data_IF_250383089593
#
_entry.id   IF_250383089593
#
_cell.length_a   1.000
_cell.length_b   1.000
_cell.length_c   1.000
_cell.angle_alpha   90.00
_cell.angle_beta   90.00
_cell.angle_gamma   90.00
#
_symmetry.space_group_name_H-M   'P 1'
#
loop_
_entity.id
_entity.type
_entity.pdbx_description
1 polymer ?
2 non-polymer ?
3 water ?
#
# COMPACT_ATOMS: atom_id res chain seq x y z
N UNK A 1 -1.19 8.54 10.69
CA UNK A 1 -1.64 8.08 9.32
C UNK A 1 -2.09 6.63 9.44
N UNK A 2 -3.34 6.42 9.07
CA UNK A 2 -4.03 5.14 9.25
C UNK A 2 -4.11 4.48 7.89
N UNK A 3 -3.64 3.25 7.76
CA UNK A 3 -3.61 2.61 6.47
C UNK A 3 -4.35 1.32 6.56
N UNK A 4 -5.05 0.96 5.49
CA UNK A 4 -5.69 -0.33 5.46
C UNK A 4 -5.45 -0.95 4.11
N UNK A 5 -5.31 -2.27 4.08
CA UNK A 5 -5.21 -3.03 2.84
C UNK A 5 -6.38 -3.98 2.90
N UNK A 6 -7.27 -3.84 1.93
CA UNK A 6 -8.47 -4.65 1.95
C UNK A 6 -8.42 -5.56 0.74
N UNK A 7 -8.61 -6.84 0.99
CA UNK A 7 -8.66 -7.82 -0.09
C UNK A 7 -10.11 -8.09 -0.45
N UNK A 8 -10.40 -8.07 -1.76
CA UNK A 8 -11.72 -8.26 -2.27
C UNK A 8 -11.65 -9.35 -3.35
N UNK A 9 -12.49 -10.35 -3.23
CA UNK A 9 -12.55 -11.41 -4.24
C UNK A 9 -13.82 -11.27 -5.03
N UNK A 10 -13.68 -11.20 -6.37
CA UNK A 10 -14.76 -10.76 -7.21
C UNK A 10 -15.20 -11.90 -8.13
N UNK A 11 -16.51 -11.97 -8.36
CA UNK A 11 -17.09 -12.94 -9.30
C UNK A 11 -16.53 -12.72 -10.69
N UNK A 12 -16.06 -13.78 -11.37
CA UNK A 12 -15.35 -13.58 -12.66
C UNK A 12 -16.21 -12.81 -13.66
N UNK A 13 -17.52 -13.02 -13.62
CA UNK A 13 -18.40 -12.41 -14.61
C UNK A 13 -18.86 -11.02 -14.25
N UNK A 14 -18.30 -10.48 -13.15
CA UNK A 14 -18.68 -9.19 -12.61
C UNK A 14 -17.51 -8.22 -12.54
N UNK A 15 -16.35 -8.59 -13.08
CA UNK A 15 -15.18 -7.76 -12.97
C UNK A 15 -15.42 -6.38 -13.57
N UNK A 16 -16.05 -6.31 -14.74
CA UNK A 16 -16.35 -5.02 -15.36
C UNK A 16 -17.13 -4.08 -14.43
N UNK A 17 -18.13 -4.63 -13.75
CA UNK A 17 -18.92 -3.83 -12.82
C UNK A 17 -18.12 -3.42 -11.59
N UNK A 18 -17.25 -4.34 -11.12
CA UNK A 18 -16.37 -4.10 -10.00
C UNK A 18 -15.48 -2.91 -10.32
N UNK A 19 -14.94 -2.90 -11.54
CA UNK A 19 -14.01 -1.84 -11.92
C UNK A 19 -14.75 -0.48 -11.95
N UNK A 20 -15.95 -0.48 -12.51
CA UNK A 20 -16.82 0.73 -12.48
C UNK A 20 -17.09 1.26 -11.08
N UNK A 21 -17.45 0.35 -10.16
CA UNK A 21 -17.72 0.69 -8.76
C UNK A 21 -16.50 1.29 -8.12
N UNK A 22 -15.34 0.65 -8.31
CA UNK A 22 -14.15 1.22 -7.70
C UNK A 22 -13.58 2.47 -8.38
N UNK A 23 -13.85 2.64 -9.68
CA UNK A 23 -13.53 3.93 -10.31
C UNK A 23 -14.27 5.07 -9.59
N UNK A 24 -15.54 4.84 -9.26
CA UNK A 24 -16.34 5.88 -8.63
C UNK A 24 -15.84 6.09 -7.19
N UNK A 25 -15.56 4.98 -6.47
CA UNK A 25 -15.03 5.12 -5.12
C UNK A 25 -13.65 5.80 -5.10
N UNK A 26 -12.77 5.39 -5.99
CA UNK A 26 -11.43 5.97 -6.04
C UNK A 26 -11.53 7.47 -6.29
N UNK A 27 -12.33 7.85 -7.29
CA UNK A 27 -12.50 9.27 -7.66
C UNK A 27 -13.01 10.10 -6.50
N UNK A 28 -14.08 9.62 -5.84
CA UNK A 28 -14.59 10.30 -4.67
C UNK A 28 -13.61 10.38 -3.52
N UNK A 29 -12.90 9.30 -3.29
CA UNK A 29 -12.02 9.17 -2.10
C UNK A 29 -10.75 10.00 -2.19
N UNK A 30 -10.11 10.01 -3.35
CA UNK A 30 -8.94 10.88 -3.54
C UNK A 30 -9.28 12.37 -3.41
N UNK A 31 -10.55 12.74 -3.54
CA UNK A 31 -10.99 14.13 -3.33
C UNK A 31 -11.26 14.55 -1.89
N UNK A 32 -11.25 13.59 -0.98
CA UNK A 32 -11.56 13.84 0.45
C UNK A 32 -10.42 14.55 1.11
N UNK A 33 -10.75 15.52 1.97
CA UNK A 33 -9.71 16.25 2.69
C UNK A 33 -8.72 15.37 3.45
N UNK A 34 -9.24 14.29 4.06
CA UNK A 34 -8.35 13.47 4.91
C UNK A 34 -7.77 12.26 4.20
N UNK A 35 -7.98 12.12 2.89
CA UNK A 35 -7.43 10.98 2.18
C UNK A 35 -5.99 11.27 1.80
N UNK A 36 -5.13 10.25 1.93
CA UNK A 36 -3.74 10.40 1.51
C UNK A 36 -3.38 9.45 0.37
N UNK A 37 -4.02 8.28 0.34
CA UNK A 37 -3.80 7.28 -0.72
C UNK A 37 -5.07 6.54 -0.96
N UNK A 38 -5.31 6.18 -2.22
CA UNK A 38 -6.37 5.22 -2.50
C UNK A 38 -5.95 4.44 -3.73
N UNK A 39 -5.13 3.40 -3.56
CA UNK A 39 -4.63 2.68 -4.70
C UNK A 39 -5.43 1.41 -4.90
N UNK A 40 -5.76 1.12 -6.15
CA UNK A 40 -6.48 -0.12 -6.49
C UNK A 40 -5.49 -1.04 -7.17
N UNK A 41 -5.34 -2.28 -6.64
CA UNK A 41 -4.25 -3.17 -7.01
C UNK A 41 -4.88 -4.50 -7.41
N UNK A 42 -4.16 -5.28 -8.20
CA UNK A 42 -4.63 -6.65 -8.44
C UNK A 42 -3.61 -7.60 -7.85
N UNK A 43 -4.11 -8.75 -7.37
CA UNK A 43 -3.20 -9.87 -7.06
C UNK A 43 -2.29 -10.20 -8.27
N UNK A 44 -1.04 -10.52 -8.00
CA UNK A 44 -0.09 -10.76 -9.09
C UNK A 44 -0.48 -11.97 -9.94
N UNK A 45 -1.18 -12.94 -9.33
CA UNK A 45 -1.51 -14.24 -9.98
C UNK A 45 -2.98 -14.63 -10.04
N UNK A 46 -3.79 -14.10 -9.16
CA UNK A 46 -5.24 -14.41 -9.16
C UNK A 46 -6.03 -13.28 -9.86
N UNK A 47 -6.58 -13.52 -11.04
CA UNK A 47 -7.20 -12.41 -11.78
C UNK A 47 -8.42 -11.77 -11.12
N UNK A 48 -9.09 -12.48 -10.19
CA UNK A 48 -10.29 -11.95 -9.57
C UNK A 48 -10.04 -11.43 -8.12
N UNK A 49 -8.79 -11.34 -7.71
CA UNK A 49 -8.48 -10.91 -6.34
C UNK A 49 -7.87 -9.54 -6.40
N UNK A 50 -8.53 -8.57 -5.76
CA UNK A 50 -8.06 -7.17 -5.76
C UNK A 50 -7.74 -6.72 -4.37
N UNK A 51 -6.88 -5.73 -4.28
CA UNK A 51 -6.54 -5.13 -2.98
C UNK A 51 -6.64 -3.62 -3.09
N UNK A 52 -7.25 -3.01 -2.08
CA UNK A 52 -7.37 -1.56 -2.02
C UNK A 52 -6.46 -1.10 -0.88
N UNK A 53 -5.51 -0.19 -1.21
CA UNK A 53 -4.59 0.34 -0.23
C UNK A 53 -5.08 1.75 0.04
N UNK A 54 -5.62 1.97 1.25
CA UNK A 54 -6.22 3.28 1.52
C UNK A 54 -5.47 3.85 2.70
N UNK A 55 -5.20 5.15 2.65
CA UNK A 55 -4.53 5.77 3.82
C UNK A 55 -5.22 7.08 4.08
N UNK A 56 -5.38 7.41 5.35
CA UNK A 56 -6.08 8.63 5.76
C UNK A 56 -5.23 9.24 6.86
N UNK A 57 -5.41 10.53 7.07
CA UNK A 57 -4.58 11.25 8.02
C UNK A 57 -4.62 10.64 9.41
N UNK A 58 -5.78 10.14 9.80
CA UNK A 58 -6.01 9.65 11.13
C UNK A 58 -7.34 8.86 11.13
N UNK A 59 -7.71 8.28 12.26
CA UNK A 59 -8.96 7.52 12.34
C UNK A 59 -10.23 8.38 12.22
N UNK A 60 -10.12 9.66 12.58
CA UNK A 60 -11.23 10.57 12.39
C UNK A 60 -11.52 10.67 10.87
N UNK A 61 -10.48 10.70 10.04
CA UNK A 61 -10.73 10.83 8.57
C UNK A 61 -11.29 9.53 7.99
N UNK A 62 -10.98 8.41 8.63
CA UNK A 62 -11.49 7.13 8.18
C UNK A 62 -12.99 7.13 8.42
N UNK A 63 -13.38 7.60 9.60
CA UNK A 63 -14.78 7.69 10.01
C UNK A 63 -15.51 8.61 9.05
N UNK A 64 -14.89 9.74 8.69
CA UNK A 64 -15.48 10.64 7.73
C UNK A 64 -15.68 9.96 6.35
N UNK A 65 -14.67 9.22 5.91
CA UNK A 65 -14.73 8.49 4.66
C UNK A 65 -15.95 7.57 4.66
N UNK A 66 -16.20 6.91 5.79
CA UNK A 66 -17.27 5.92 5.87
C UNK A 66 -18.65 6.56 5.94
N UNK A 67 -18.68 7.89 5.96
CA UNK A 67 -19.98 8.66 5.89
C UNK A 67 -20.29 9.16 4.50
N UNK A 68 -19.31 9.10 3.61
CA UNK A 68 -19.46 9.78 2.34
C UNK A 68 -20.40 9.02 1.42
N UNK A 69 -21.13 9.77 0.58
CA UNK A 69 -22.05 9.11 -0.34
C UNK A 69 -21.35 8.10 -1.25
N UNK A 70 -20.15 8.42 -1.73
CA UNK A 70 -19.45 7.48 -2.63
C UNK A 70 -19.06 6.19 -1.91
N UNK A 71 -18.64 6.27 -0.67
CA UNK A 71 -18.27 5.04 0.04
C UNK A 71 -19.52 4.20 0.29
N UNK A 72 -20.58 4.87 0.72
CA UNK A 72 -21.80 4.11 1.07
C UNK A 72 -22.40 3.45 -0.16
N UNK A 73 -22.32 4.12 -1.30
CA UNK A 73 -22.85 3.54 -2.54
C UNK A 73 -21.99 2.36 -2.99
N UNK A 74 -20.69 2.48 -2.80
CA UNK A 74 -19.77 1.41 -3.16
C UNK A 74 -20.11 0.17 -2.31
N UNK A 75 -20.25 0.36 -1.01
CA UNK A 75 -20.52 -0.79 -0.14
C UNK A 75 -21.78 -1.55 -0.62
N UNK A 76 -22.82 -0.79 -0.95
CA UNK A 76 -24.06 -1.36 -1.48
C UNK A 76 -23.87 -2.13 -2.78
N UNK A 77 -23.18 -1.52 -3.75
CA UNK A 77 -23.08 -2.08 -5.09
C UNK A 77 -22.07 -3.22 -5.12
N UNK A 78 -21.12 -3.23 -4.20
CA UNK A 78 -20.04 -4.24 -4.18
C UNK A 78 -20.57 -5.56 -3.65
N UNK A 79 -21.45 -5.51 -2.67
CA UNK A 79 -21.90 -6.73 -1.99
C UNK A 79 -22.17 -7.95 -2.89
N UNK A 80 -23.06 -7.80 -3.91
CA UNK A 80 -23.35 -8.94 -4.78
C UNK A 80 -22.27 -9.34 -5.76
N UNK A 81 -21.23 -8.52 -5.90
CA UNK A 81 -20.19 -8.76 -6.86
C UNK A 81 -19.14 -9.68 -6.32
N UNK A 82 -19.16 -9.87 -5.00
CA UNK A 82 -18.08 -10.56 -4.29
C UNK A 82 -18.37 -12.03 -4.09
N UNK A 83 -17.32 -12.85 -3.97
CA UNK A 83 -17.50 -14.28 -3.73
C UNK A 83 -17.40 -14.62 -2.23
N UNK A 84 -17.15 -13.64 -1.37
CA UNK A 84 -16.93 -13.91 0.05
C UNK A 84 -16.69 -12.57 0.73
N UNK A 85 -16.60 -12.57 2.07
CA UNK A 85 -16.38 -11.31 2.77
C UNK A 85 -15.02 -10.70 2.46
N UNK A 86 -14.94 -9.37 2.56
CA UNK A 86 -13.66 -8.66 2.50
C UNK A 86 -12.72 -9.05 3.66
N UNK A 87 -11.42 -9.03 3.40
CA UNK A 87 -10.43 -9.23 4.46
C UNK A 87 -9.68 -7.92 4.60
N UNK A 88 -9.38 -7.49 5.82
CA UNK A 88 -8.80 -6.16 5.99
C UNK A 88 -7.63 -6.31 6.92
N UNK A 89 -6.51 -5.68 6.57
CA UNK A 89 -5.38 -5.61 7.44
C UNK A 89 -5.18 -4.13 7.72
N UNK A 90 -4.92 -3.78 8.98
CA UNK A 90 -4.67 -2.38 9.34
C UNK A 90 -3.20 -2.20 9.65
N UNK A 91 -2.66 -1.04 9.27
CA UNK A 91 -1.27 -0.70 9.53
C UNK A 91 -1.25 0.76 10.04
N UNK A 92 -0.17 1.12 10.71
CA UNK A 92 0.01 2.50 11.18
C UNK A 92 1.13 3.09 10.38
N UNK A 93 0.94 4.28 9.83
CA UNK A 93 2.00 4.91 9.03
C UNK A 93 3.08 5.58 9.86
N UNK A 94 4.33 5.42 9.45
CA UNK A 94 5.49 6.05 10.08
C UNK A 94 6.10 7.11 9.18
N UNK A 95 6.17 6.82 7.89
CA UNK A 95 6.71 7.74 6.91
C UNK A 95 5.85 7.59 5.67
N UNK A 96 5.38 8.71 5.12
CA UNK A 96 5.60 10.08 5.61
C UNK A 96 4.97 10.32 6.97
N UNK A 97 5.60 11.21 7.73
CA UNK A 97 5.18 11.54 9.09
C UNK A 97 6.38 12.16 9.79
N UNK B 1 1.46 1.04 -12.33
CA UNK B 1 2.45 1.08 -11.24
C UNK B 1 2.96 -0.33 -10.96
N UNK B 2 4.26 -0.43 -10.69
CA UNK B 2 4.88 -1.64 -10.16
C UNK B 2 4.86 -1.48 -8.63
N UNK B 3 4.14 -2.34 -7.91
CA UNK B 3 3.90 -2.12 -6.47
C UNK B 3 4.40 -3.30 -5.67
N UNK B 4 4.99 -3.04 -4.51
CA UNK B 4 5.44 -4.16 -3.65
C UNK B 4 5.18 -3.79 -2.21
N UNK B 5 4.96 -4.82 -1.39
CA UNK B 5 4.82 -4.67 0.05
C UNK B 5 5.80 -5.67 0.65
N UNK B 6 6.68 -5.16 1.52
CA UNK B 6 7.72 -6.01 2.14
C UNK B 6 7.56 -5.97 3.63
N UNK B 7 7.54 -7.15 4.27
CA UNK B 7 7.39 -7.25 5.70
C UNK B 7 8.78 -7.54 6.26
N UNK B 8 9.16 -6.76 7.28
CA UNK B 8 10.46 -6.89 7.94
C UNK B 8 10.27 -6.96 9.44
N UNK B 9 10.81 -8.02 10.05
CA UNK B 9 10.88 -8.12 11.51
C UNK B 9 12.26 -7.75 12.00
N UNK B 10 12.30 -6.76 12.88
CA UNK B 10 13.54 -6.10 13.27
C UNK B 10 13.90 -6.55 14.70
N UNK B 11 15.17 -6.88 14.95
CA UNK B 11 15.62 -7.13 16.33
C UNK B 11 15.32 -5.95 17.22
N UNK B 12 14.79 -6.22 18.41
CA UNK B 12 14.38 -5.19 19.36
C UNK B 12 15.40 -4.07 19.53
N UNK B 13 16.68 -4.43 19.69
CA UNK B 13 17.65 -3.39 19.94
C UNK B 13 18.20 -2.75 18.68
N UNK B 14 17.67 -3.16 17.52
CA UNK B 14 18.11 -2.62 16.24
C UNK B 14 17.03 -1.71 15.61
N UNK B 15 15.89 -1.53 16.26
CA UNK B 15 14.84 -0.68 15.67
C UNK B 15 15.34 0.74 15.30
N UNK B 16 16.08 1.37 16.20
CA UNK B 16 16.65 2.71 15.85
C UNK B 16 17.52 2.69 14.57
N UNK B 17 18.34 1.65 14.39
CA UNK B 17 19.18 1.56 13.21
C UNK B 17 18.27 1.34 11.98
N UNK B 18 17.24 0.50 12.14
CA UNK B 18 16.24 0.30 11.07
C UNK B 18 15.59 1.65 10.67
N UNK B 19 15.20 2.47 11.65
CA UNK B 19 14.62 3.76 11.30
C UNK B 19 15.65 4.65 10.53
N UNK B 20 16.91 4.61 10.98
CA UNK B 20 17.94 5.48 10.35
C UNK B 20 18.09 5.06 8.89
N UNK B 21 18.17 3.75 8.67
CA UNK B 21 18.32 3.18 7.31
C UNK B 21 17.13 3.46 6.40
N UNK B 22 15.93 3.26 6.92
CA UNK B 22 14.73 3.59 6.15
C UNK B 22 14.40 5.03 5.97
N UNK B 23 14.81 5.86 6.93
CA UNK B 23 14.67 7.29 6.71
C UNK B 23 15.48 7.73 5.49
N UNK B 24 16.75 7.26 5.38
CA UNK B 24 17.59 7.63 4.25
C UNK B 24 17.06 7.02 2.95
N UNK B 25 16.58 5.79 3.01
CA UNK B 25 15.96 5.17 1.81
C UNK B 25 14.70 5.91 1.41
N UNK B 26 13.85 6.20 2.39
CA UNK B 26 12.64 6.99 2.08
C UNK B 26 12.98 8.35 1.45
N UNK B 27 13.85 9.10 2.09
CA UNK B 27 14.23 10.43 1.55
C UNK B 27 14.76 10.37 0.10
N UNK B 28 15.70 9.46 -0.16
CA UNK B 28 16.24 9.34 -1.49
C UNK B 28 15.23 8.84 -2.49
N UNK B 29 14.38 7.87 -2.09
CA UNK B 29 13.42 7.30 -3.01
C UNK B 29 12.34 8.28 -3.44
N UNK B 30 11.86 9.11 -2.51
CA UNK B 30 10.84 10.09 -2.90
C UNK B 30 11.42 11.21 -3.78
N UNK B 31 12.74 11.24 -3.86
CA UNK B 31 13.46 12.14 -4.78
C UNK B 31 13.81 11.49 -6.13
N UNK B 32 13.41 10.25 -6.32
CA UNK B 32 13.48 9.56 -7.61
C UNK B 32 12.30 9.96 -8.49
N UNK B 33 12.60 10.46 -9.69
CA UNK B 33 11.54 10.84 -10.61
C UNK B 33 10.49 9.73 -10.87
N UNK B 34 10.96 8.48 -10.89
CA UNK B 34 10.12 7.32 -11.13
C UNK B 34 9.44 6.70 -9.93
N UNK B 35 9.70 7.23 -8.75
CA UNK B 35 9.02 6.70 -7.59
C UNK B 35 7.65 7.33 -7.45
N UNK B 36 6.69 6.52 -7.05
CA UNK B 36 5.32 6.99 -6.83
C UNK B 36 4.87 6.87 -5.41
N UNK B 37 5.35 5.83 -4.72
CA UNK B 37 5.14 5.71 -3.25
C UNK B 37 6.32 5.10 -2.58
N UNK B 38 6.59 5.57 -1.37
CA UNK B 38 7.51 4.90 -0.51
C UNK B 38 6.99 5.16 0.90
N UNK B 39 6.08 4.31 1.35
CA UNK B 39 5.48 4.44 2.68
C UNK B 39 6.08 3.41 3.62
N UNK B 40 6.45 3.85 4.82
CA UNK B 40 7.06 2.95 5.78
C UNK B 40 5.96 2.83 6.83
N UNK B 41 5.55 1.61 7.06
CA UNK B 41 4.35 1.28 7.88
C UNK B 41 4.83 0.42 9.05
N UNK B 42 3.98 0.32 10.03
CA UNK B 42 4.27 -0.55 11.15
C UNK B 42 3.02 -1.32 11.53
N UNK B 43 3.26 -2.51 12.08
CA UNK B 43 2.15 -3.39 12.53
C UNK B 43 1.29 -2.75 13.61
N UNK B 44 0.00 -3.07 13.52
CA UNK B 44 -0.96 -2.52 14.43
C UNK B 44 -0.58 -2.88 15.88
N UNK B 45 -0.08 -4.08 16.07
CA UNK B 45 0.19 -4.59 17.43
C UNK B 45 1.62 -4.96 17.73
N UNK B 46 2.33 -5.53 16.76
CA UNK B 46 3.68 -6.08 17.02
C UNK B 46 4.73 -4.97 16.91
N UNK B 47 5.38 -4.64 18.03
CA UNK B 47 6.23 -3.45 18.03
C UNK B 47 7.39 -3.52 17.03
N UNK B 48 7.90 -4.72 16.69
CA UNK B 48 9.12 -4.81 15.85
C UNK B 48 8.83 -5.28 14.43
N UNK B 49 7.54 -5.30 14.06
CA UNK B 49 7.19 -5.70 12.69
C UNK B 49 6.83 -4.50 11.83
N UNK B 50 7.59 -4.30 10.75
CA UNK B 50 7.38 -3.18 9.82
C UNK B 50 7.02 -3.62 8.42
N UNK B 51 6.46 -2.70 7.62
CA UNK B 51 6.12 -2.99 6.23
C UNK B 51 6.55 -1.82 5.38
N UNK B 52 7.00 -2.10 4.16
CA UNK B 52 7.38 -1.00 3.28
C UNK B 52 6.55 -1.17 2.02
N UNK B 53 5.82 -0.12 1.66
CA UNK B 53 4.94 -0.15 0.51
C UNK B 53 5.60 0.73 -0.54
N UNK B 54 5.98 0.14 -1.70
CA UNK B 54 6.77 0.94 -2.66
C UNK B 54 6.12 0.80 -4.00
N UNK B 55 6.11 1.89 -4.79
CA UNK B 55 5.50 1.82 -6.12
C UNK B 55 6.38 2.63 -7.04
N UNK B 56 6.45 2.16 -8.28
CA UNK B 56 7.32 2.80 -9.28
C UNK B 56 6.54 2.82 -10.60
N UNK B 57 6.89 3.79 -11.44
CA UNK B 57 6.14 3.96 -12.71
C UNK B 57 6.23 2.75 -13.62
N UNK B 58 7.37 2.08 -13.65
CA UNK B 58 7.54 0.92 -14.50
C UNK B 58 8.76 0.13 -14.09
N UNK B 59 9.07 -0.94 -14.82
CA UNK B 59 10.17 -1.82 -14.43
C UNK B 59 11.54 -1.13 -14.56
N UNK B 60 11.67 -0.19 -15.48
CA UNK B 60 12.94 0.56 -15.62
C UNK B 60 13.15 1.39 -14.35
N UNK B 61 12.06 1.98 -13.83
CA UNK B 61 12.17 2.81 -12.60
C UNK B 61 12.53 1.96 -11.38
N UNK B 62 11.99 0.75 -11.27
CA UNK B 62 12.38 -0.20 -10.19
C UNK B 62 13.88 -0.47 -10.27
N UNK B 63 14.35 -0.73 -11.48
CA UNK B 63 15.76 -1.03 -11.72
C UNK B 63 16.65 0.15 -11.35
N UNK B 64 16.25 1.38 -11.74
CA UNK B 64 16.97 2.55 -11.32
C UNK B 64 17.08 2.64 -9.80
N UNK B 65 15.97 2.43 -9.11
CA UNK B 65 15.94 2.50 -7.66
C UNK B 65 17.06 1.60 -7.08
N UNK B 66 17.21 0.42 -7.66
CA UNK B 66 18.13 -0.61 -7.14
C UNK B 66 19.59 -0.30 -7.48
N UNK B 67 19.83 0.80 -8.18
CA UNK B 67 21.20 1.29 -8.41
C UNK B 67 21.57 2.50 -7.57
N UNK B 68 20.66 2.96 -6.72
CA UNK B 68 20.89 4.22 -6.02
C UNK B 68 21.70 4.00 -4.74
N UNK B 69 22.48 5.01 -4.29
CA UNK B 69 23.20 4.89 -3.00
C UNK B 69 22.30 4.63 -1.80
N UNK B 70 21.13 5.28 -1.74
CA UNK B 70 20.21 5.06 -0.63
C UNK B 70 19.66 3.62 -0.55
N UNK B 71 19.38 3.00 -1.69
CA UNK B 71 18.95 1.64 -1.65
C UNK B 71 20.12 0.75 -1.19
N UNK B 72 21.28 0.98 -1.81
CA UNK B 72 22.41 0.08 -1.58
C UNK B 72 22.89 0.15 -0.11
N UNK B 73 22.86 1.33 0.50
CA UNK B 73 23.12 1.42 1.94
C UNK B 73 22.09 0.63 2.75
N UNK B 74 20.85 0.60 2.28
CA UNK B 74 19.81 -0.11 3.00
C UNK B 74 20.14 -1.59 2.93
N UNK B 75 20.41 -2.07 1.72
CA UNK B 75 20.76 -3.48 1.50
C UNK B 75 21.95 -3.93 2.35
N UNK B 76 23.05 -3.16 2.32
CA UNK B 76 24.23 -3.50 3.14
C UNK B 76 23.78 -3.69 4.59
N UNK B 77 23.16 -2.65 5.12
CA UNK B 77 22.96 -2.54 6.55
C UNK B 77 21.85 -3.40 7.12
N UNK B 78 21.08 -4.02 6.24
CA UNK B 78 19.84 -4.65 6.64
C UNK B 78 19.96 -6.02 7.33
N UNK B 79 20.92 -6.85 6.94
CA UNK B 79 21.00 -8.18 7.61
C UNK B 79 21.23 -8.13 9.13
N UNK B 80 22.24 -7.41 9.62
CA UNK B 80 22.32 -7.32 11.11
C UNK B 80 21.06 -6.84 11.87
N UNK B 81 20.09 -6.30 11.13
CA UNK B 81 18.96 -5.72 11.78
C UNK B 81 17.79 -6.72 12.02
N UNK B 82 17.70 -7.82 11.28
CA UNK B 82 16.45 -8.57 11.18
C UNK B 82 16.50 -9.88 11.92
N UNK B 83 15.34 -10.40 12.31
CA UNK B 83 15.34 -11.64 13.06
C UNK B 83 15.31 -12.84 12.12
N UNK B 84 14.72 -12.65 10.96
CA UNK B 84 14.59 -13.72 9.98
C UNK B 84 14.47 -13.04 8.64
N UNK B 85 14.17 -13.80 7.57
CA UNK B 85 14.21 -13.15 6.27
C UNK B 85 12.92 -12.33 6.03
N UNK B 86 13.04 -11.35 5.14
CA UNK B 86 11.94 -10.47 4.79
C UNK B 86 10.94 -11.29 3.98
N UNK B 87 9.70 -10.82 3.91
CA UNK B 87 8.69 -11.43 3.04
C UNK B 87 8.28 -10.33 2.07
N UNK B 88 8.21 -10.65 0.79
CA UNK B 88 7.85 -9.66 -0.23
C UNK B 88 6.60 -10.09 -1.00
N UNK B 89 5.67 -9.15 -1.22
CA UNK B 89 4.49 -9.39 -2.05
C UNK B 89 4.52 -8.41 -3.20
N UNK B 90 4.35 -8.88 -4.44
CA UNK B 90 4.20 -7.95 -5.59
C UNK B 90 2.72 -7.80 -5.96
N UNK B 91 2.28 -6.59 -6.31
CA UNK B 91 0.91 -6.29 -6.71
C UNK B 91 0.92 -5.58 -8.05
N UNK B 92 -0.15 -5.74 -8.79
CA UNK B 92 -0.34 -5.04 -10.05
C UNK B 92 -1.07 -3.74 -9.75
N UNK B 93 -0.45 -2.60 -10.07
CA UNK B 93 -1.12 -1.31 -9.79
C UNK B 93 -2.11 -0.92 -10.88
N UNK B 94 -3.39 -0.74 -10.52
CA UNK B 94 -4.44 -0.46 -11.53
C UNK B 94 -4.92 1.00 -11.48
N UNK B 95 -5.05 1.58 -10.28
CA UNK B 95 -5.37 2.98 -10.13
C UNK B 95 -4.52 3.53 -9.01
N UNK B 96 -3.91 4.71 -9.21
CA UNK B 96 -3.92 5.53 -10.41
C UNK B 96 -3.33 4.83 -11.61
N UNK B 97 -3.84 5.13 -12.79
CA UNK B 97 -3.37 4.46 -14.00
C UNK B 97 -4.43 4.50 -15.08
N UNK B 98 -4.18 3.79 -16.18
CA UNK B 98 -5.09 3.95 -17.31
C UNK B 98 -6.50 3.55 -16.93
N UNK B 99 -6.65 2.65 -15.93
CA UNK B 99 -7.97 2.18 -15.54
C UNK B 99 -8.82 3.22 -14.80
N UNK B 100 -8.21 4.32 -14.37
CA UNK B 100 -8.97 5.39 -13.76
C UNK B 100 -10.00 5.90 -14.74
X LIG C 1 25.28 -7.02 17.47
#
# INVERSE_FOLDING_TARGET
>A
MHVTLVEINVKEDKVDQFIEVFRANHLGSIREAGNLRFDVLRDEHIPTRFYIYEAYTDEAAVAIHKTTPHYLQCVEQLAPLMTGPRKKTVFIGLMPGSLEHHHHHH
>B
MHVTLVEINVKEDKVDQFIEVFRANHLGSIREAGNLRFDVLRDEHIPTRFYIYEAYTDEAAVAIHKTTPHYLQCVEQLAPLMTGPRKKTVFIGLMPGSLEHHHHHH
>C hetero
1 CL CL
#
